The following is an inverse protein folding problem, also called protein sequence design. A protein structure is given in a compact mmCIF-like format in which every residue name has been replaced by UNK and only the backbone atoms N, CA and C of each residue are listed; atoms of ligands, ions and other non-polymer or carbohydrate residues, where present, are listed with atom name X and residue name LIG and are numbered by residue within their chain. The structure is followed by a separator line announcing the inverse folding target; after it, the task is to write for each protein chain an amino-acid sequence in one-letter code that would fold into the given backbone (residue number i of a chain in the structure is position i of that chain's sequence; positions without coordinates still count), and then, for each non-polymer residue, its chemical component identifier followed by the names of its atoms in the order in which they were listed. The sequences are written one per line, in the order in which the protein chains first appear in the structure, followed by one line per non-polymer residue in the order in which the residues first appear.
data_IF_977723274081
#
_entry.id   IF_977723274081
#
_cell.length_a   1.000
_cell.length_b   1.000
_cell.length_c   1.000
_cell.angle_alpha   90.00
_cell.angle_beta   90.00
_cell.angle_gamma   90.00
#
_symmetry.space_group_name_H-M   'P 1'
#
loop_
_entity.id
_entity.type
_entity.pdbx_description
1 polymer ?
#
# COMPACT_ATOMS: atom_id res chain seq x y z
N UNK A 1 17.11 10.25 -18.87
CA UNK A 1 17.43 9.94 -17.48
C UNK A 1 17.86 11.07 -17.03
N UNK A 2 17.91 12.63 -17.43
CA UNK A 2 18.50 13.88 -16.62
C UNK A 2 17.25 14.25 -15.32
N UNK A 3 15.67 14.28 -15.58
CA UNK A 3 14.99 14.98 -14.70
C UNK A 3 14.94 14.38 -13.46
N UNK A 4 15.55 12.83 -13.18
CA UNK A 4 15.41 12.65 -11.35
C UNK A 4 16.78 12.76 -10.76
N UNK A 5 18.42 13.21 -11.30
CA UNK A 5 19.08 14.21 -11.18
C UNK A 5 18.96 15.39 -11.13
N UNK A 6 18.10 16.40 -12.05
CA UNK A 6 17.47 17.88 -11.56
C UNK A 6 16.82 17.98 -10.22
N UNK A 7 15.87 17.16 -10.63
CA UNK A 7 14.95 17.05 -9.01
C UNK A 7 15.70 16.92 -8.04
N UNK A 8 16.53 16.21 -7.96
CA UNK A 8 17.79 15.19 -6.43
C UNK A 8 18.46 16.84 -6.27
N UNK A 9 18.98 17.76 -7.06
CA UNK A 9 19.38 18.89 -7.06
C UNK A 9 18.95 20.15 -6.65
N UNK A 10 17.63 20.37 -7.28
CA UNK A 10 16.82 21.44 -7.35
C UNK A 10 16.14 20.71 -5.16
N UNK A 11 16.01 20.05 -5.17
CA UNK A 11 15.25 19.69 -3.28
C UNK A 11 16.63 20.16 -2.60
N UNK A 12 18.00 19.72 -2.76
CA UNK A 12 19.45 20.06 -1.89
C UNK A 12 19.43 21.44 -1.62
N UNK A 13 18.92 22.30 -2.56
CA UNK A 13 19.37 23.91 -2.94
C UNK A 13 18.37 24.19 -2.76
N UNK A 14 16.99 23.65 -2.13
CA UNK A 14 16.03 24.51 -1.74
C UNK A 14 16.11 25.02 -0.18
N UNK A 15 15.75 26.27 0.05
CA UNK A 15 16.15 26.50 1.67
C UNK A 15 15.11 26.36 2.58
N UNK A 16 14.08 25.49 2.51
CA UNK A 16 13.04 25.28 3.16
C UNK A 16 13.33 23.81 3.92
N UNK A 17 12.86 23.26 4.70
CA UNK A 17 12.09 21.74 4.95
C UNK A 17 11.65 20.77 4.06
N UNK A 18 11.82 20.11 3.67
CA UNK A 18 11.48 18.88 2.60
C UNK A 18 11.23 17.58 3.54
N UNK A 19 9.92 17.12 3.43
CA UNK A 19 9.65 15.55 3.54
C UNK A 19 9.60 14.54 2.34
N UNK A 20 10.50 13.84 2.18
CA UNK A 20 10.66 13.37 1.17
C UNK A 20 9.75 11.49 1.08
N UNK A 21 9.02 11.15 0.60
CA UNK A 21 8.39 9.62 0.56
C UNK A 21 8.70 9.22 -0.70
N UNK A 22 9.90 8.50 -1.18
CA UNK A 22 9.76 8.09 -2.63
C UNK A 22 10.37 6.16 -2.44
N UNK A 23 10.56 5.35 -3.33
CA UNK A 23 10.49 4.51 -3.46
C UNK A 23 11.96 3.67 -4.06
N UNK A 24 12.82 4.99 -4.09
CA UNK A 24 13.99 5.38 -5.24
C UNK A 24 14.66 5.65 -4.32
N UNK A 25 15.80 4.63 -3.96
CA UNK A 25 17.19 4.64 -2.93
C UNK A 25 17.58 5.77 -3.67
N UNK A 26 18.23 5.63 -4.80
CA UNK A 26 19.20 6.72 -5.31
C UNK A 26 18.74 8.50 -4.67
N UNK A 27 17.66 8.81 -4.94
CA UNK A 27 16.58 9.77 -5.17
C UNK A 27 17.02 10.23 -3.51
N UNK A 28 16.21 9.21 -2.64
CA UNK A 28 16.86 9.54 -1.10
C UNK A 28 18.13 9.76 -0.25
N UNK A 29 19.08 8.69 -1.39
CA UNK A 29 20.16 8.74 -0.82
C UNK A 29 21.14 10.29 -1.78
N UNK A 30 20.62 11.10 -2.39
CA UNK A 30 20.94 12.40 -2.94
C UNK A 30 19.98 13.31 -2.10
N UNK A 31 19.66 13.35 -1.92
CA UNK A 31 18.30 14.50 -1.84
C UNK A 31 17.92 14.30 -0.39
N UNK A 32 18.22 13.78 1.04
CA UNK A 32 18.09 13.48 2.04
C UNK A 32 18.87 13.20 2.57
N UNK A 33 19.09 14.51 3.97
CA UNK A 33 19.96 14.72 5.14
C UNK A 33 19.50 13.69 6.62
N UNK A 34 18.23 13.56 6.68
CA UNK A 34 17.97 12.45 7.54
C UNK A 34 16.54 11.66 7.50
N UNK A 35 16.58 10.17 7.60
CA UNK A 35 15.87 9.27 7.30
C UNK A 35 14.88 8.89 8.50
N UNK A 36 13.95 8.73 8.25
CA UNK A 36 12.91 8.05 9.35
C UNK A 36 12.65 6.56 9.21
N UNK A 37 12.76 6.04 9.85
CA UNK A 37 12.22 4.57 9.55
C UNK A 37 10.72 4.20 10.65
N UNK A 38 10.00 3.97 10.18
CA UNK A 38 8.75 3.10 10.57
C UNK A 38 8.84 1.59 10.86
N UNK A 39 9.10 1.47 11.67
CA UNK A 39 8.67 -0.44 12.19
C UNK A 39 7.50 -0.46 13.37
N UNK A 40 7.78 -1.58 13.33
CA UNK A 40 7.03 -2.19 14.43
C UNK A 40 6.93 -1.98 16.37
N UNK A 41 8.02 -1.35 16.00
CA UNK A 41 8.29 -0.41 17.31
C UNK A 41 8.17 1.45 17.50
N UNK A 42 7.32 1.90 16.45
CA UNK A 42 7.32 3.24 16.31
C UNK A 42 8.54 3.66 15.15
N UNK A 43 8.02 5.26 15.32
CA UNK A 43 8.87 5.84 14.57
C UNK A 43 10.55 6.48 15.21
N UNK A 44 11.58 5.87 14.06
CA UNK A 44 13.34 6.09 14.63
C UNK A 44 13.28 7.18 13.78
N UNK A 45 14.51 7.57 14.24
CA UNK A 45 15.36 8.86 13.21
C UNK A 45 17.05 8.24 13.18
N UNK A 46 16.87 8.12 12.00
CA UNK A 46 18.46 7.84 11.51
C UNK A 46 19.40 8.86 10.60
N UNK A 47 20.49 9.00 11.07
CA UNK A 47 21.47 9.58 9.91
C UNK A 47 21.87 8.92 8.52
N UNK A 48 22.11 7.52 8.76
CA UNK A 48 22.44 6.58 7.62
C UNK A 48 21.47 6.08 7.51
N UNK A 49 21.48 5.86 5.57
CA UNK A 49 20.16 5.17 4.68
C UNK A 49 20.78 3.32 5.04
N UNK A 50 22.06 3.13 4.71
CA UNK A 50 22.59 1.94 4.60
C UNK A 50 22.18 1.32 5.94
N UNK A 51 22.10 1.80 7.24
CA UNK A 51 21.75 1.25 8.58
C UNK A 51 19.99 0.98 8.50
N UNK A 52 19.44 1.97 8.05
CA UNK A 52 17.61 2.04 7.74
C UNK A 52 17.39 0.76 6.49
N UNK A 53 18.58 0.70 5.71
CA UNK A 53 17.77 -0.43 4.60
C UNK A 53 18.48 -1.97 5.74
N UNK A 54 19.77 -2.17 5.79
CA UNK A 54 19.97 -2.80 6.56
C UNK A 54 19.03 -3.79 7.21
N UNK A 55 18.39 -2.69 8.50
CA UNK A 55 17.39 -3.01 9.50
C UNK A 55 16.09 -3.65 8.78
N UNK A 56 15.25 -2.84 7.57
CA UNK A 56 14.39 -3.40 6.67
C UNK A 56 14.61 -4.98 6.11
N UNK A 57 15.83 -5.16 5.85
CA UNK A 57 16.60 -6.51 5.26
C UNK A 57 16.96 -7.76 6.13
N UNK A 58 17.04 -7.07 7.33
CA UNK A 58 17.47 -7.74 8.88
C UNK A 58 16.07 -8.61 9.27
N UNK A 59 15.03 -7.40 9.13
CA UNK A 59 13.19 -7.55 9.17
C UNK A 59 12.97 -8.36 7.68
N UNK A 60 13.56 -9.49 7.27
CA UNK A 60 12.88 -10.17 6.39
C UNK A 60 11.20 -10.14 6.82
N UNK A 61 10.80 -10.38 5.41
CA UNK A 61 9.07 -10.15 5.66
C UNK A 61 8.74 -11.30 6.70
N UNK A 62 8.08 -11.34 7.60
CA UNK A 62 6.89 -11.83 7.40
C UNK A 62 5.83 -11.50 6.83
N UNK A 63 5.28 -12.58 5.52
CA UNK A 63 4.53 -11.80 4.49
C UNK A 63 3.19 -11.68 5.47
N UNK A 64 3.46 -10.23 5.86
CA UNK A 64 1.82 -9.12 5.88
C UNK A 64 2.62 -8.19 6.81
N UNK A 65 2.72 -6.89 5.86
CA UNK A 65 3.00 -6.11 5.95
C UNK A 65 2.28 -4.51 5.68
N UNK A 66 0.91 -5.35 5.16
CA UNK A 66 -0.13 -4.60 4.22
C UNK A 66 -0.77 -3.52 5.77
N UNK A 67 -0.41 -3.95 7.44
CA UNK A 67 -1.19 -3.59 8.33
C UNK A 67 -0.23 -2.87 9.28
N UNK A 68 -0.38 -1.31 9.21
CA UNK A 68 1.06 -0.62 10.23
C UNK A 68 -0.02 0.65 10.05
N UNK A 69 -1.48 0.67 10.11
CA UNK A 69 -2.27 1.93 10.63
C UNK A 69 -3.76 1.29 10.84
N UNK A 70 -3.53 0.36 12.05
CA UNK A 70 -4.77 0.09 12.44
C UNK A 70 -4.60 -0.84 13.88
N UNK A 71 -4.34 0.35 15.16
CA UNK A 71 -4.22 -0.38 16.27
C UNK A 71 -5.55 -0.08 16.75
N UNK A 72 -6.36 -1.19 16.48
CA UNK A 72 -7.85 -1.52 17.31
C UNK A 72 -7.93 -3.05 17.56
N UNK A 73 -8.41 -3.51 18.55
CA UNK A 73 -8.39 -4.76 19.11
C UNK A 73 -8.34 -5.77 18.45
N UNK A 74 -7.71 -6.60 18.14
CA UNK A 74 -7.28 -7.75 17.71
C UNK A 74 -8.71 -9.03 17.55
N UNK A 75 -9.92 -8.95 16.93
CA UNK A 75 -10.57 -9.60 16.82
C UNK A 75 -11.68 -9.28 15.50
N UNK A 76 -11.84 -8.00 15.18
CA UNK A 76 -12.95 -7.34 14.05
C UNK A 76 -11.85 -6.96 13.05
N UNK A 77 -10.92 -6.61 12.98
CA UNK A 77 -9.94 -6.28 12.43
C UNK A 77 -10.01 -7.25 11.28
N UNK A 78 -9.28 -8.58 11.74
CA UNK A 78 -9.08 -9.38 10.43
C UNK A 78 -10.27 -9.81 9.87
N UNK A 79 -11.60 -9.82 10.62
CA UNK A 79 -12.56 -10.75 9.59
C UNK A 79 -13.05 -9.08 8.62
N UNK A 80 -12.87 -8.05 9.26
CA UNK A 80 -13.32 -6.78 8.10
C UNK A 80 -12.29 -6.17 7.25
N UNK A 81 -11.14 -6.87 7.41
CA UNK A 81 -9.57 -6.88 6.19
C UNK A 81 -10.28 -8.01 5.38
N UNK A 82 -10.67 -9.34 5.59
CA UNK A 82 -11.30 -10.36 5.13
C UNK A 82 -12.01 -10.08 4.33
N UNK A 83 -13.21 -9.35 4.66
CA UNK A 83 -14.20 -8.99 4.03
C UNK A 83 -13.99 -8.36 3.02
N UNK A 84 -13.44 -7.24 2.81
CA UNK A 84 -12.49 -6.14 2.09
C UNK A 84 -12.15 -6.74 0.95
N UNK A 85 -11.04 -7.86 1.20
CA UNK A 85 -10.82 -8.59 0.37
C UNK A 85 -11.34 -9.36 -0.46
N UNK A 86 -12.18 -10.05 0.22
CA UNK A 86 -13.47 -10.67 -0.88
C UNK A 86 -14.48 -10.34 -1.50
N UNK A 87 -14.25 -8.53 -1.42
CA UNK A 87 -15.46 -7.57 -2.04
C UNK A 87 -14.39 -7.08 -3.00
N UNK A 88 -12.99 -7.32 -2.76
CA UNK A 88 -12.26 -6.85 -4.47
C UNK A 88 -12.55 -7.75 -5.39
N UNK A 89 -12.06 -8.79 -4.54
CA UNK A 89 -12.23 -10.22 -6.01
C UNK A 89 -13.74 -10.19 -6.57
N UNK A 90 -14.68 -10.28 -5.55
CA UNK A 90 -15.76 -10.16 -6.81
C UNK A 90 -16.01 -8.97 -7.20
N UNK A 91 -15.78 -7.63 -7.29
CA UNK A 91 -15.80 -6.45 -8.10
C UNK A 91 -14.91 -6.27 -9.09
N UNK A 92 -13.87 -7.06 -9.01
CA UNK A 92 -13.20 -7.25 -10.15
C UNK A 92 -13.34 -9.00 -11.14
N UNK A 93 -14.01 -9.60 -10.56
CA UNK A 93 -14.77 -10.85 -11.23
C UNK A 93 -16.04 -10.50 -11.93
N UNK A 94 -16.92 -9.30 -11.59
CA UNK A 94 -17.91 -8.53 -12.05
C UNK A 94 -17.59 -7.85 -13.40
N UNK A 95 -16.63 -7.34 -12.97
CA UNK A 95 -16.00 -5.81 -14.11
C UNK A 95 -15.26 -6.85 -15.12
N UNK A 96 -14.79 -7.88 -15.05
CA UNK A 96 -13.88 -8.84 -16.19
C UNK A 96 -15.18 -9.42 -16.58
N UNK A 97 -16.04 -10.05 -16.20
CA UNK A 97 -17.41 -11.04 -17.08
C UNK A 97 -17.83 -9.89 -17.59
N UNK A 98 -18.43 -8.06 -17.51
CA UNK A 98 -19.24 -7.92 -18.06
C UNK A 98 -17.85 -7.14 -19.17
N UNK A 99 -16.95 -6.72 -18.73
CA UNK A 99 -16.18 -6.82 -20.06
C UNK A 99 -15.60 -6.96 -21.16
N UNK A 100 -16.33 -9.19 -20.75
CA UNK A 100 -16.32 -9.74 -22.20
C UNK A 100 -17.74 -9.28 -23.18
N UNK A 101 -17.52 -10.08 -24.38
CA UNK A 101 -18.16 -10.00 -25.33
C UNK A 101 -19.93 -10.83 -24.71
N UNK A 102 -20.78 -9.80 -25.15
CA UNK A 102 -22.10 -10.05 -24.33
C UNK A 102 -22.95 -11.57 -24.68
N UNK A 103 -22.53 -12.48 -25.47
CA UNK A 103 -22.29 -14.19 -25.48
C UNK A 103 -21.73 -14.71 -25.00
N UNK A 104 -20.82 -14.59 -24.06
CA UNK A 104 -19.90 -14.96 -22.85
C UNK A 104 -19.86 -14.25 -21.43
N UNK A 105 -21.06 -13.60 -21.43
CA UNK A 105 -21.80 -13.45 -20.31
C UNK A 105 -22.27 -13.73 -19.36
N UNK A 106 -22.38 -14.26 -18.04
CA UNK A 106 -22.76 -15.04 -17.30
C UNK A 106 -23.67 -14.12 -16.29
N UNK A 107 -24.98 -13.96 -16.80
CA UNK A 107 -25.73 -13.03 -15.67
C UNK A 107 -25.88 -13.55 -14.80
N UNK A 108 -25.98 -15.20 -15.08
CA UNK A 108 -26.74 -15.32 -13.19
C UNK A 108 -25.37 -15.60 -12.41
N UNK A 109 -24.41 -15.48 -12.96
CA UNK A 109 -23.37 -15.53 -12.17
C UNK A 109 -23.03 -14.04 -11.63
N UNK A 110 -23.15 -13.26 -12.68
CA UNK A 110 -23.36 -11.45 -12.04
C UNK A 110 -24.33 -11.09 -11.03
N UNK A 111 -25.04 -11.83 -10.92
CA UNK A 111 -26.18 -11.75 -10.20
C UNK A 111 -26.18 -12.28 -8.74
N UNK A 112 -25.48 -13.10 -8.76
CA UNK A 112 -24.97 -14.31 -7.44
C UNK A 112 -23.66 -13.13 -7.00
N UNK A 113 -22.72 -12.39 -7.76
CA UNK A 113 -21.72 -11.72 -7.06
C UNK A 113 -22.29 -10.51 -6.58
N UNK A 114 -23.00 -9.74 -7.44
CA UNK A 114 -23.70 -8.71 -6.90
C UNK A 114 -24.64 -8.68 -5.50
N UNK A 115 -25.16 -9.81 -5.39
CA UNK A 115 -26.00 -9.92 -4.19
C UNK A 115 -24.60 -10.06 -2.89
N UNK A 116 -23.91 -11.02 -3.64
CA UNK A 116 -22.54 -10.98 -2.24
C UNK A 116 -22.12 -10.02 -1.74
N UNK A 117 -21.62 -8.97 -3.35
CA UNK A 117 -21.18 -7.36 -2.51
C UNK A 117 -22.14 -7.01 -1.68
N UNK A 118 -23.50 -6.79 -1.89
CA UNK A 118 -24.56 -6.26 -1.50
C UNK A 118 -24.18 -6.69 0.10
N UNK A 119 -24.33 -8.08 0.36
CA UNK A 119 -24.23 -8.55 1.33
C UNK A 119 -23.18 -8.02 2.27
N UNK A 120 -21.57 -7.83 1.79
CA UNK A 120 -20.63 -7.61 2.36
C UNK A 120 -20.78 -6.10 2.75
N UNK A 121 -21.12 -5.29 1.62
CA UNK A 121 -21.49 -4.05 1.93
C UNK A 121 -21.83 -3.51 3.46
N UNK A 122 -23.32 -4.38 3.42
CA UNK A 122 -23.86 -4.27 4.98
C UNK A 122 -23.50 -4.74 6.14
N UNK A 123 -22.90 -5.80 5.76
CA UNK A 123 -21.63 -6.13 7.49
C UNK A 123 -20.51 -5.14 7.59
N UNK A 124 -20.28 -4.09 6.58
CA UNK A 124 -19.18 -3.78 6.65
C UNK A 124 -19.79 -2.02 7.08
N UNK A 125 -20.98 -1.63 6.92
CA UNK A 125 -21.60 -0.51 7.39
C UNK A 125 -22.30 -0.64 8.57
#
# INVERSE_FOLDING_TARGET
MEGKAALAQTLRDYPGGVLLVSHDRQLISESCNRFWLIDSAGLTEWHSLEEVYARLQAVAPAPDSRLALQSTPAGADDDEEALLARLIDLEQWLADDMARKPKHQKPSLQAQWQEEIARLLNQLT
#
